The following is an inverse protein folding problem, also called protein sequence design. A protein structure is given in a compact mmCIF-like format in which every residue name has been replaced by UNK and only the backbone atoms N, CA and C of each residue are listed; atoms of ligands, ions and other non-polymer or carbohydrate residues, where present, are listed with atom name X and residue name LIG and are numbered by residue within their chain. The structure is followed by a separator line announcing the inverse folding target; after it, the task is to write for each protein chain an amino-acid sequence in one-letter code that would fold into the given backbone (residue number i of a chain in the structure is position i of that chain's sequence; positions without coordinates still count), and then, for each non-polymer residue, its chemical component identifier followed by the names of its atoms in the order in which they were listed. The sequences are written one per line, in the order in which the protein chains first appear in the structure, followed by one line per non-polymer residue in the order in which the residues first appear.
data_IF_113449165056
#
_entry.id   IF_113449165056
#
_cell.length_a   1.000
_cell.length_b   1.000
_cell.length_c   1.000
_cell.angle_alpha   90.00
_cell.angle_beta   90.00
_cell.angle_gamma   90.00
#
_symmetry.space_group_name_H-M   'P 1'
#
loop_
_entity.id
_entity.type
_entity.pdbx_description
1 polymer ?
#
# COMPACT_ATOMS: atom_id res chain seq x y z
N UNK A 1 -8.42 11.82 18.52
CA UNK A 1 -7.51 12.16 17.42
C UNK A 1 -6.75 11.05 16.65
N UNK A 2 -6.53 11.18 15.53
CA UNK A 2 -5.95 10.69 14.35
C UNK A 2 -3.98 10.37 14.06
N UNK A 3 -3.45 9.36 14.05
CA UNK A 3 -2.15 9.43 13.84
C UNK A 3 -2.38 9.82 12.46
N UNK A 4 -0.78 10.81 12.04
CA UNK A 4 -0.60 10.66 10.87
C UNK A 4 0.36 10.15 10.04
N UNK A 5 0.54 9.49 9.49
CA UNK A 5 1.87 8.68 8.38
C UNK A 5 2.02 8.80 6.98
N UNK A 6 3.06 9.31 6.57
CA UNK A 6 3.35 9.21 5.02
C UNK A 6 4.13 7.87 4.22
N UNK A 7 3.80 7.60 3.45
CA UNK A 7 4.21 6.27 2.82
C UNK A 7 4.52 6.79 1.42
N UNK A 8 5.57 5.95 0.56
CA UNK A 8 6.22 6.11 -0.49
C UNK A 8 6.69 4.98 -0.77
N UNK A 9 6.52 4.34 -2.16
CA UNK A 9 7.22 3.10 -2.56
C UNK A 9 7.92 3.42 -4.10
N UNK A 10 9.60 3.17 -4.18
CA UNK A 10 10.14 3.77 -5.31
C UNK A 10 10.02 2.48 -5.85
N UNK A 11 10.53 2.11 -7.24
CA UNK A 11 11.12 1.01 -8.31
C UNK A 11 11.87 1.63 -9.08
N UNK A 12 13.43 1.30 -9.02
CA UNK A 12 14.47 1.70 -9.89
C UNK A 12 14.34 0.53 -11.18
N UNK A 13 14.32 1.04 -12.22
CA UNK A 13 14.49 -0.22 -13.52
C UNK A 13 12.82 -0.46 -13.67
N UNK A 14 11.91 0.25 -12.92
CA UNK A 14 10.70 -0.07 -13.14
C UNK A 14 10.33 -0.56 -14.53
N UNK A 15 10.04 -1.97 -14.88
CA UNK A 15 9.66 -2.74 -15.93
C UNK A 15 10.82 -3.25 -16.92
N UNK A 16 12.12 -3.42 -16.26
CA UNK A 16 13.20 -3.51 -16.90
C UNK A 16 13.82 -4.66 -15.88
N UNK A 17 15.11 -5.15 -16.78
CA UNK A 17 15.56 -6.06 -15.97
C UNK A 17 16.54 -5.09 -15.00
N UNK A 18 16.55 -6.17 -13.83
CA UNK A 18 17.16 -6.20 -12.57
C UNK A 18 16.46 -4.61 -12.25
N UNK A 19 15.44 -4.90 -12.04
CA UNK A 19 14.49 -3.64 -10.98
C UNK A 19 14.45 -4.31 -9.90
N UNK A 20 14.58 -2.76 -8.91
CA UNK A 20 14.68 -2.78 -7.24
C UNK A 20 13.78 -2.12 -6.99
N UNK A 21 12.92 -2.50 -5.86
CA UNK A 21 12.31 -1.74 -5.55
C UNK A 21 12.11 -1.63 -3.52
N UNK A 22 11.71 -0.39 -3.37
CA UNK A 22 11.73 -0.05 -1.65
C UNK A 22 10.37 0.39 -1.52
N UNK A 23 10.15 0.07 0.18
CA UNK A 23 9.27 1.12 0.73
C UNK A 23 9.76 1.72 1.95
N UNK A 24 9.16 2.87 2.03
CA UNK A 24 9.60 4.24 2.91
C UNK A 24 8.29 4.13 3.76
N UNK A 25 8.43 4.36 4.88
CA UNK A 25 7.19 4.77 5.99
C UNK A 25 7.82 5.67 6.87
N UNK A 26 7.10 6.80 7.30
CA UNK A 26 7.69 8.06 7.78
C UNK A 26 6.53 8.56 8.93
N UNK A 27 6.47 8.32 10.17
CA UNK A 27 5.97 9.15 11.10
C UNK A 27 6.54 10.57 12.02
N UNK A 28 7.68 10.79 11.73
CA UNK A 28 7.96 12.25 11.79
C UNK A 28 9.56 11.85 12.39
N UNK A 29 10.20 13.76 12.36
CA UNK A 29 11.48 13.13 12.57
C UNK A 29 11.82 12.66 13.89
N UNK A 30 12.96 11.95 13.75
CA UNK A 30 13.40 10.77 14.27
C UNK A 30 11.94 9.47 14.74
N UNK A 31 11.43 9.51 14.60
CA UNK A 31 10.41 8.63 14.87
C UNK A 31 11.18 7.03 14.58
N UNK A 32 11.07 6.16 15.71
CA UNK A 32 11.49 4.80 16.04
C UNK A 32 10.78 4.02 14.94
N UNK A 33 9.64 4.25 14.34
CA UNK A 33 8.80 3.88 13.69
C UNK A 33 9.18 3.72 12.12
N UNK A 34 10.19 5.01 11.73
CA UNK A 34 10.32 5.40 10.48
C UNK A 34 11.51 4.47 9.95
N UNK A 35 11.13 3.72 8.38
CA UNK A 35 11.90 2.43 7.64
C UNK A 35 11.87 2.99 6.15
N UNK A 36 12.87 2.18 5.86
CA UNK A 36 13.51 2.35 4.28
C UNK A 36 14.02 0.99 4.23
N UNK A 37 12.89 -0.11 3.52
CA UNK A 37 13.27 -1.97 3.44
C UNK A 37 12.72 -1.78 1.97
N UNK A 38 13.30 -2.98 1.43
CA UNK A 38 13.72 -3.67 0.27
C UNK A 38 11.70 -4.56 0.14
N UNK A 39 11.42 -4.18 -0.76
CA UNK A 39 10.27 -5.02 -1.52
C UNK A 39 10.45 -6.35 -1.96
N UNK A 40 10.10 -7.24 -0.84
CA UNK A 40 10.04 -8.54 -1.39
C UNK A 40 9.03 -9.09 -2.70
N UNK A 41 10.07 -9.95 -2.96
CA UNK A 41 9.60 -10.97 -4.75
C UNK A 41 9.54 -9.86 -5.57
N UNK A 42 7.96 -9.88 -6.61
CA UNK A 42 8.05 -9.05 -7.82
C UNK A 42 8.32 -7.42 -7.72
N UNK A 43 9.73 -7.03 -8.04
CA UNK A 43 10.18 -5.63 -8.36
C UNK A 43 9.32 -4.52 -8.62
N UNK A 44 8.08 -3.82 -8.87
CA UNK A 44 7.54 -2.92 -9.21
C UNK A 44 7.33 -1.96 -8.49
N UNK A 45 6.78 -0.24 -9.17
CA UNK A 45 6.38 0.93 -8.52
C UNK A 45 4.74 0.42 -7.97
N UNK A 46 3.83 0.20 -8.65
CA UNK A 46 2.60 0.02 -8.23
C UNK A 46 3.02 -1.06 -6.91
N UNK A 47 3.20 -2.09 -6.90
CA UNK A 47 3.50 -2.78 -5.43
C UNK A 47 4.51 -1.96 -4.36
N UNK A 48 5.60 -1.10 -4.83
CA UNK A 48 6.24 -0.85 -3.42
C UNK A 48 5.40 -0.14 -3.27
N UNK A 49 4.40 0.95 -3.61
CA UNK A 49 3.37 1.71 -3.06
C UNK A 49 2.51 1.41 -1.92
N UNK A 50 1.62 0.06 -2.63
CA UNK A 50 0.82 -0.70 -1.92
C UNK A 50 1.57 -1.36 -0.91
N UNK A 51 2.69 -1.62 -0.79
CA UNK A 51 3.00 -2.67 0.56
C UNK A 51 3.30 -1.55 1.21
N UNK A 52 3.89 -0.01 0.82
CA UNK A 52 4.19 1.07 1.91
C UNK A 52 3.23 1.23 2.50
N UNK A 53 1.99 1.17 2.36
CA UNK A 53 1.15 1.83 3.03
C UNK A 53 0.39 0.22 4.05
N UNK A 54 0.40 -0.80 3.12
CA UNK A 54 0.38 -2.30 4.35
C UNK A 54 1.46 -2.17 5.33
N UNK A 55 2.26 -1.68 5.08
CA UNK A 55 3.29 -1.68 6.57
C UNK A 55 3.34 -0.61 7.13
N UNK A 56 2.92 0.54 6.63
CA UNK A 56 2.17 2.03 8.00
C UNK A 56 1.22 1.02 8.41
N UNK A 57 -0.07 0.21 8.14
CA UNK A 57 -1.07 -0.20 8.53
C UNK A 57 -0.41 -1.11 9.66
N UNK A 58 0.48 -2.13 9.50
CA UNK A 58 0.81 -3.08 10.16
C UNK A 58 1.69 -2.73 11.56
N UNK A 59 2.31 -1.41 11.24
CA UNK A 59 3.03 -0.47 12.28
C UNK A 59 1.80 0.22 13.26
N UNK A 60 1.00 0.86 12.12
CA UNK A 60 -0.18 1.53 13.36
C UNK A 60 -1.22 0.38 14.28
N UNK A 61 -1.35 -0.80 13.95
CA UNK A 61 -1.75 -1.84 14.64
C UNK A 61 -0.99 -2.30 15.93
N UNK A 62 -0.07 -2.74 15.16
CA UNK A 62 1.13 -3.02 16.29
C UNK A 62 1.25 -1.66 17.34
N UNK A 63 1.11 -0.42 17.17
CA UNK A 63 0.80 0.57 18.12
C UNK A 63 -0.70 0.77 18.60
N UNK A 64 -1.79 -0.09 18.71
CA UNK A 64 -2.78 0.00 19.04
C UNK A 64 -3.77 1.15 18.45
N UNK A 65 -3.02 1.69 17.20
CA UNK A 65 -3.74 3.00 17.00
C UNK A 65 -4.35 2.60 15.48
N UNK A 66 -5.99 2.96 15.86
CA UNK A 66 -6.99 2.50 15.42
C UNK A 66 -7.72 4.23 13.81
N UNK A 67 -7.02 5.01 14.15
CA UNK A 67 -7.53 5.92 13.82
C UNK A 67 -6.26 6.46 13.16
N UNK A 68 -6.30 6.40 11.77
CA UNK A 68 -5.29 7.11 10.71
C UNK A 68 -5.32 7.85 9.50
N UNK A 69 -4.92 9.34 9.30
CA UNK A 69 -4.30 9.60 8.32
C UNK A 69 -2.72 8.88 7.12
N UNK A 70 -3.38 8.64 5.95
CA UNK A 70 -2.26 7.93 5.64
C UNK A 70 -1.98 8.69 4.44
N UNK A 71 -0.57 9.20 4.06
CA UNK A 71 -0.45 10.11 3.12
C UNK A 71 0.01 9.37 2.39
N UNK A 72 0.30 9.59 0.68
CA UNK A 72 0.56 8.79 -0.23
C UNK A 72 0.33 9.19 -1.85
N UNK A 73 1.29 9.58 -2.57
CA UNK A 73 1.11 10.08 -3.93
C UNK A 73 0.55 8.91 -4.60
N UNK A 74 0.51 7.71 -4.62
CA UNK A 74 0.23 6.97 -5.36
C UNK A 74 -1.33 6.83 -4.96
N UNK A 75 -1.84 7.70 -6.69
CA UNK A 75 -2.96 7.54 -6.89
C UNK A 75 -4.40 6.31 -7.17
N UNK A 76 -3.27 4.94 -7.94
CA UNK A 76 -3.33 3.55 -8.00
C UNK A 76 -3.46 3.17 -6.70
N UNK A 77 -3.00 3.32 -5.17
CA UNK A 77 -3.06 2.77 -4.31
C UNK A 77 -4.39 3.35 -3.39
N UNK A 78 -4.58 4.49 -3.80
CA UNK A 78 -6.15 5.04 -2.78
C UNK A 78 -7.23 4.61 -3.72
N UNK A 79 -7.33 5.32 -5.21
CA UNK A 79 -8.17 4.75 -5.77
C UNK A 79 -8.06 3.08 -6.04
N UNK A 80 -7.55 2.43 -5.71
CA UNK A 80 -7.81 0.93 -5.44
C UNK A 80 -8.21 0.31 -4.49
N UNK A 81 -7.65 0.65 -3.05
CA UNK A 81 -8.62 0.76 -2.55
C UNK A 81 -9.82 1.34 -2.00
N UNK A 82 -10.14 2.54 -2.00
CA UNK A 82 -11.28 3.22 -1.80
C UNK A 82 -12.55 3.02 -3.16
N UNK A 83 -11.95 2.56 -4.38
CA UNK A 83 -13.09 2.43 -5.22
C UNK A 83 -13.02 1.38 -6.15
N UNK A 84 -11.65 0.61 -6.45
CA UNK A 84 -11.69 -0.52 -7.51
C UNK A 84 -11.81 -1.59 -6.77
N UNK A 85 -11.57 -2.39 -5.38
CA UNK A 85 -11.52 -3.86 -5.00
C UNK A 85 -12.74 -4.32 -4.57
N UNK A 86 -13.96 -3.13 -4.24
CA UNK A 86 -15.15 -3.31 -4.44
C UNK A 86 -15.44 -3.93 -5.63
N UNK A 87 -15.41 -3.26 -7.01
CA UNK A 87 -15.95 -3.77 -8.50
C UNK A 87 -15.09 -5.43 -8.13
N UNK A 88 -13.68 -5.00 -8.40
CA UNK A 88 -13.00 -6.58 -8.76
C UNK A 88 -13.70 -7.65 -7.66
N UNK A 89 -13.86 -7.50 -6.23
CA UNK A 89 -14.28 -8.47 -5.82
C UNK A 89 -15.68 -9.05 -6.03
N UNK A 90 -16.58 -8.16 -6.73
CA UNK A 90 -17.67 -7.95 -7.34
C UNK A 90 -17.68 -9.08 -9.25
N UNK A 91 -16.66 -8.84 -9.16
CA UNK A 91 -16.43 -9.11 -11.07
C UNK A 91 -15.22 -10.37 -11.03
N UNK A 92 -15.36 -10.96 -9.90
CA UNK A 92 -13.63 -12.22 -9.90
C UNK A 92 -12.49 -11.77 -9.96
N UNK A 93 -12.14 -10.55 -9.82
CA UNK A 93 -11.06 -10.00 -10.06
C UNK A 93 -10.40 -10.07 -11.51
N UNK A 94 -11.54 -9.03 -12.28
CA UNK A 94 -11.03 -8.45 -13.59
C UNK A 94 -11.04 -6.96 -13.89
N UNK A 95 -10.02 -7.18 -14.56
CA UNK A 95 -10.10 -5.33 -15.17
C UNK A 95 -10.68 -4.97 -16.14
N UNK A 96 -11.21 -3.75 -16.92
CA UNK A 96 -12.49 -3.49 -17.64
C UNK A 96 -12.22 -3.98 -18.98
N UNK A 97 -10.76 -4.53 -19.22
CA UNK A 97 -10.48 -5.60 -20.66
C UNK A 97 -10.65 -6.91 -20.16
N UNK A 98 -11.37 -7.35 -19.00
CA UNK A 98 -11.78 -9.11 -18.79
C UNK A 98 -10.33 -9.54 -18.57
N UNK A 99 -9.20 -8.83 -18.30
CA UNK A 99 -7.98 -9.62 -18.00
C UNK A 99 -8.11 -9.44 -16.38
N UNK A 100 -6.78 -10.58 -15.91
CA UNK A 100 -6.87 -10.82 -14.63
C UNK A 100 -6.28 -9.74 -13.64
N UNK A 101 -6.85 -9.08 -12.93
CA UNK A 101 -5.97 -7.72 -12.39
C UNK A 101 -4.65 -8.45 -11.52
N UNK A 102 -3.69 -7.68 -11.89
CA UNK A 102 -2.01 -8.25 -11.71
C UNK A 102 -1.73 -7.94 -10.80
N UNK A 103 -2.56 -7.10 -9.68
CA UNK A 103 -1.97 -6.48 -8.53
C UNK A 103 -3.13 -7.08 -6.96
N UNK A 104 -3.77 -8.06 -8.00
CA UNK A 104 -5.03 -8.87 -6.78
C UNK A 104 -4.46 -9.36 -5.01
N UNK A 105 -3.20 -9.83 -5.23
CA UNK A 105 -3.00 -10.41 -4.21
C UNK A 105 -2.29 -9.63 -3.30
N UNK A 106 -1.65 -8.29 -3.99
CA UNK A 106 -1.58 -7.04 -2.45
C UNK A 106 -2.63 -6.47 -2.54
N UNK A 107 -3.28 -5.71 -3.02
CA UNK A 107 -4.58 -5.13 -2.74
C UNK A 107 -5.80 -6.27 -1.77
N UNK A 108 -5.61 -7.28 -2.08
CA UNK A 108 -6.19 -8.67 -0.75
C UNK A 108 -5.54 -8.46 0.36
N UNK A 109 -4.25 -8.08 0.48
CA UNK A 109 -3.55 -7.85 1.79
C UNK A 109 -3.95 -6.73 2.52
N UNK A 110 -3.40 -5.24 1.83
CA UNK A 110 -3.80 -3.95 1.79
C UNK A 110 -5.50 -4.34 2.67
N UNK A 111 -6.27 -4.69 1.88
CA UNK A 111 -8.18 -4.34 2.28
C UNK A 111 -7.90 -5.50 3.46
N UNK A 112 -7.12 -6.69 3.95
CA UNK A 112 -7.49 -7.27 5.33
C UNK A 112 -7.14 -6.51 6.16
N UNK A 113 -5.66 -5.71 6.04
CA UNK A 113 -5.30 -4.94 7.19
C UNK A 113 -6.02 -3.54 7.40
N UNK A 114 -6.65 -3.05 5.89
CA UNK A 114 -7.63 -2.22 6.58
C UNK A 114 -8.95 -1.84 7.87
N UNK A 115 -8.92 -3.79 7.35
CA UNK A 115 -10.39 -4.07 8.50
C UNK A 115 -9.78 -3.77 9.94
N UNK A 116 -11.21 -3.37 10.56
CA UNK A 116 -10.85 -2.69 11.90
C UNK A 116 -10.34 -1.25 12.46
N UNK A 117 -9.88 -1.03 10.96
CA UNK A 117 -9.84 0.36 11.24
C UNK A 117 -10.07 1.51 10.54
N UNK A 118 -9.73 2.84 10.84
CA UNK A 118 -10.65 3.62 10.43
C UNK A 118 -9.43 4.47 9.73
N UNK A 119 -9.47 4.65 8.53
CA UNK A 119 -7.70 5.39 7.41
C UNK A 119 -8.79 5.98 6.61
N UNK A 120 -8.32 7.21 6.88
CA UNK A 120 -8.49 8.55 5.70
C UNK A 120 -6.95 8.46 5.04
N UNK A 121 -7.14 8.63 3.38
CA UNK A 121 -6.33 8.51 2.71
C UNK A 121 -6.35 9.89 1.52
#
# INVERSE_FOLDING_TARGET
DSVVVYTDGCCSSNGRRRARAGIGVYWGPGHPLNIGIRLPGRQTNQRAEIHAACKAIEQAKAQNISKLVLYTDSMFTINGITNWVQGWKKNGWKTSTGKEVINKEDFVQLEELTHGMDIQW
#
